data_IF_373905360866
#
_entry.id   IF_373905360866
#
_cell.length_a   1.000
_cell.length_b   1.000
_cell.length_c   1.000
_cell.angle_alpha   90.00
_cell.angle_beta   90.00
_cell.angle_gamma   90.00
#
_symmetry.space_group_name_H-M   'P 1'
#
loop_
_entity.id
_entity.type
_entity.pdbx_description
1 polymer ?
#
# COMPACT_ATOMS: atom_id res chain seq x y z
N UNK A 1 10.05 7.19 -11.00
CA UNK A 1 9.11 8.10 -11.78
C UNK A 1 7.65 7.69 -10.62
N UNK A 2 7.13 6.41 -10.83
CA UNK A 2 6.06 6.18 -10.69
C UNK A 2 5.38 6.58 -9.59
N UNK A 3 6.19 6.55 -8.54
CA UNK A 3 5.70 7.00 -6.83
C UNK A 3 5.50 8.52 -7.09
N UNK A 4 6.43 9.62 -7.64
CA UNK A 4 6.15 11.03 -7.83
C UNK A 4 5.00 11.20 -8.66
N UNK A 5 4.62 10.31 -9.66
CA UNK A 5 3.72 11.11 -10.09
C UNK A 5 2.30 10.77 -9.77
N UNK A 6 2.02 9.53 -8.49
CA UNK A 6 1.46 9.23 -8.14
C UNK A 6 0.93 10.16 -6.71
N UNK A 7 2.14 10.52 -6.45
CA UNK A 7 1.84 11.46 -5.37
C UNK A 7 1.44 13.10 -5.66
N UNK A 8 1.69 13.39 -6.51
CA UNK A 8 1.27 14.50 -7.65
C UNK A 8 0.14 13.95 -7.83
N UNK A 9 -0.56 13.23 -8.73
CA UNK A 9 -1.56 13.12 -8.54
C UNK A 9 -2.51 12.90 -7.45
N UNK A 10 -2.28 12.28 -6.33
CA UNK A 10 -3.23 11.97 -5.15
C UNK A 10 -3.29 13.38 -4.39
N UNK A 11 -2.20 14.23 -4.83
CA UNK A 11 -2.84 16.26 -4.38
C UNK A 11 -3.75 16.48 -4.97
N UNK A 12 -3.29 16.32 -6.39
CA UNK A 12 -4.53 16.58 -7.07
C UNK A 12 -6.07 16.12 -6.83
N UNK A 13 -6.53 15.09 -6.60
CA UNK A 13 -7.79 14.08 -6.01
C UNK A 13 -7.56 15.23 -5.09
N UNK A 14 -6.91 14.90 -4.00
CA UNK A 14 -7.36 16.11 -2.71
C UNK A 14 -8.21 17.64 -3.23
N UNK A 15 -6.92 18.25 -3.82
CA UNK A 15 -8.20 19.17 -4.48
C UNK A 15 -9.11 19.40 -4.94
N UNK A 16 -9.39 18.04 -5.66
CA UNK A 16 -10.53 18.06 -6.68
C UNK A 16 -11.83 17.14 -5.51
N UNK A 17 -11.25 16.63 -4.07
CA UNK A 17 -12.34 16.08 -2.99
C UNK A 17 -12.70 17.31 -2.42
N UNK A 18 -11.68 18.28 -1.77
CA UNK A 18 -11.96 20.18 -1.28
C UNK A 18 -13.14 20.38 -2.25
N UNK A 19 -13.02 20.97 -3.55
CA UNK A 19 -13.71 21.65 -4.56
C UNK A 19 -15.04 20.86 -4.57
N UNK A 20 -15.24 19.56 -4.65
CA UNK A 20 -16.64 18.81 -4.60
C UNK A 20 -16.79 19.17 -3.35
N UNK A 21 -16.83 18.85 -2.10
CA UNK A 21 -17.08 19.36 -1.02
C UNK A 21 -17.67 20.96 -0.77
N UNK A 22 -17.10 21.47 -1.21
CA UNK A 22 -17.43 23.20 -1.79
C UNK A 22 -18.86 23.27 -2.38
N UNK A 23 -18.78 22.38 -3.61
CA UNK A 23 -19.62 22.45 -4.56
C UNK A 23 -20.95 21.88 -3.59
N UNK A 24 -20.98 20.79 -2.60
CA UNK A 24 -22.26 20.26 -2.15
C UNK A 24 -22.66 21.37 -0.79
N UNK A 25 -21.45 21.58 -0.33
CA UNK A 25 -21.83 22.37 0.51
C UNK A 25 -22.55 23.57 0.30
N UNK A 26 -22.20 24.50 -0.54
CA UNK A 26 -22.78 25.99 -1.23
C UNK A 26 -23.14 25.77 -2.53
N UNK A 27 -24.38 25.43 -2.16
CA UNK A 27 -25.48 24.89 -3.89
C UNK A 27 -25.43 26.40 -4.05
N UNK A 28 -25.41 27.04 -5.77
CA UNK A 28 -25.61 27.96 -6.76
C UNK A 28 -25.26 29.67 -6.05
N UNK A 29 -24.44 29.56 -4.91
CA UNK A 29 -23.50 30.52 -4.24
C UNK A 29 -21.91 30.41 -3.91
N UNK A 30 -20.83 30.17 -4.18
CA UNK A 30 -19.70 30.21 -3.96
C UNK A 30 -19.33 31.77 -3.49
N UNK A 31 -19.63 32.01 -2.80
CA UNK A 31 -19.14 33.08 -1.63
C UNK A 31 -18.18 33.18 -1.44
N UNK A 32 -17.49 33.67 -1.81
CA UNK A 32 -15.49 33.72 -1.10
C UNK A 32 -15.72 33.27 0.60
N UNK A 33 -16.65 33.35 1.35
CA UNK A 33 -17.10 32.88 2.75
C UNK A 33 -17.30 31.53 2.77
N UNK A 34 -17.81 31.17 1.92
CA UNK A 34 -18.60 29.67 2.15
C UNK A 34 -17.04 28.75 1.53
N UNK A 35 -16.86 29.01 0.19
CA UNK A 35 -15.14 28.16 -0.05
C UNK A 35 -14.44 28.41 1.28
N UNK A 36 -14.27 29.38 2.06
CA UNK A 36 -13.11 29.88 2.94
C UNK A 36 -13.63 28.95 4.45
N UNK A 37 -15.06 28.86 4.77
CA UNK A 37 -15.64 27.97 6.38
C UNK A 37 -15.25 26.72 5.73
N UNK A 38 -15.54 26.16 4.35
CA UNK A 38 -15.10 24.29 4.38
C UNK A 38 -13.51 24.65 4.11
N UNK A 39 -12.80 25.13 3.69
CA UNK A 39 -11.21 25.12 4.35
C UNK A 39 -11.04 25.40 5.59
N UNK A 40 -11.28 25.74 6.15
CA UNK A 40 -10.92 26.03 8.01
C UNK A 40 -11.35 25.03 8.90
N UNK A 41 -12.78 23.99 7.54
CA UNK A 41 -12.86 22.68 8.35
C UNK A 41 -11.81 21.78 8.57
N UNK A 42 -10.93 21.68 7.60
CA UNK A 42 -9.11 21.08 7.51
C UNK A 42 -8.54 21.57 8.88
N UNK A 43 -8.48 22.71 9.26
CA UNK A 43 -7.37 23.09 10.66
C UNK A 43 -6.91 22.17 11.28
N UNK A 44 -5.34 22.00 11.17
CA UNK A 44 -4.86 21.15 11.76
C UNK A 44 -5.05 20.67 13.23
N UNK A 45 -5.29 22.14 14.01
CA UNK A 45 -6.05 22.30 15.27
C UNK A 45 -7.57 21.79 15.55
N UNK A 46 -8.09 21.06 14.94
CA UNK A 46 -9.11 20.24 14.86
C UNK A 46 -8.67 18.69 15.42
N UNK A 47 -9.15 18.57 16.66
CA UNK A 47 -8.88 16.97 16.65
C UNK A 47 -9.63 15.95 15.80
N UNK A 48 -10.34 15.80 15.06
CA UNK A 48 -10.78 14.81 14.16
C UNK A 48 -10.19 14.61 12.62
N UNK A 49 -9.49 16.32 12.55
CA UNK A 49 -8.36 16.12 11.25
C UNK A 49 -7.32 15.14 11.73
N UNK A 50 -6.92 15.19 13.11
CA UNK A 50 -6.09 15.08 13.84
C UNK A 50 -5.63 13.45 13.72
N UNK A 51 -6.83 13.18 14.48
CA UNK A 51 -7.56 11.45 14.32
C UNK A 51 -7.51 10.72 12.72
N UNK A 52 -7.86 11.54 11.92
CA UNK A 52 -7.57 11.12 10.57
C UNK A 52 -6.07 11.59 9.90
N UNK A 53 -5.78 12.04 10.37
CA UNK A 53 -4.26 12.25 9.80
C UNK A 53 -3.45 11.20 10.58
N UNK A 54 -3.69 10.63 11.54
CA UNK A 54 -3.14 9.38 12.36
C UNK A 54 -3.87 7.58 11.47
N UNK A 55 -4.95 7.58 11.68
CA UNK A 55 -5.30 6.69 10.96
C UNK A 55 -4.86 6.53 9.22
N UNK A 56 -5.14 7.18 8.54
CA UNK A 56 -4.51 7.72 7.50
C UNK A 56 -3.18 7.45 7.11
N UNK A 57 -2.29 7.87 7.81
CA UNK A 57 -0.76 7.45 8.24
C UNK A 57 -0.78 6.34 8.43
N UNK A 58 -1.04 5.14 8.98
CA UNK A 58 -1.50 4.15 9.55
C UNK A 58 -1.65 3.27 7.93
N UNK A 59 -2.59 3.57 7.67
CA UNK A 59 -2.96 2.54 6.51
C UNK A 59 -2.05 2.28 5.37
N UNK A 60 -0.70 3.37 4.96
CA UNK A 60 0.18 2.41 4.00
C UNK A 60 0.89 1.18 4.38
N UNK A 61 1.16 1.31 6.08
CA UNK A 61 1.99 0.52 7.01
C UNK A 61 1.33 -0.33 7.29
N UNK A 62 -0.12 -0.61 7.67
CA UNK A 62 -1.04 -2.06 7.68
C UNK A 62 -1.19 -2.68 6.16
N UNK A 63 -1.14 -2.27 5.14
CA UNK A 63 -1.40 -2.24 3.93
C UNK A 63 0.02 -2.75 3.74
N UNK A 64 1.09 -2.03 3.71
CA UNK A 64 2.33 -2.91 3.54
C UNK A 64 2.82 -4.13 4.41
N UNK A 65 2.08 -4.47 5.67
CA UNK A 65 2.82 -5.56 6.41
C UNK A 65 1.73 -6.71 6.60
N UNK A 66 0.38 -6.68 6.35
CA UNK A 66 -0.86 -7.37 5.33
C UNK A 66 0.21 -8.31 3.95
N UNK A 67 0.73 -7.03 3.35
CA UNK A 67 1.41 -7.68 1.82
C UNK A 67 2.35 -8.76 1.68
N UNK A 68 3.05 -7.91 2.88
CA UNK A 68 4.75 -8.63 3.32
C UNK A 68 4.49 -10.16 3.83
N UNK A 69 3.23 -10.14 4.34
CA UNK A 69 3.09 -11.26 5.23
C UNK A 69 2.24 -12.52 4.37
N UNK A 70 1.38 -12.20 3.55
CA UNK A 70 1.19 -12.55 2.56
C UNK A 70 2.07 -13.23 1.69
N UNK A 71 3.24 -12.28 0.99
CA UNK A 71 4.58 -12.89 0.16
C UNK A 71 5.25 -14.20 1.03
N UNK A 72 5.49 -13.35 2.15
CA UNK A 72 6.30 -15.05 3.43
C UNK A 72 5.78 -15.97 3.83
N UNK A 73 4.42 -15.86 3.34
CA UNK A 73 3.41 -17.32 4.03
C UNK A 73 3.63 -17.94 2.57
N UNK A 74 3.55 -17.48 1.23
CA UNK A 74 3.60 -17.87 -0.03
C UNK A 74 4.65 -18.37 -0.17
N UNK A 75 5.90 -17.92 -0.16
CA UNK A 75 7.48 -17.89 -0.12
C UNK A 75 7.47 -19.53 0.80
N UNK A 76 6.86 -19.21 1.75
CA UNK A 76 7.15 -20.61 2.97
C UNK A 76 6.99 -21.74 2.35
N UNK A 77 5.53 -21.99 1.88
CA UNK A 77 4.79 -22.78 1.05
C UNK A 77 5.57 -23.70 -0.03
N UNK A 78 6.28 -22.42 -0.77
CA UNK A 78 6.99 -22.51 -2.08
C UNK A 78 7.90 -23.46 -1.47
N UNK A 79 8.96 -23.06 -0.50
CA UNK A 79 9.98 -23.41 -0.13
C UNK A 79 10.08 -25.01 0.08
N UNK A 80 9.18 -25.46 0.89
CA UNK A 80 8.43 -26.61 1.44
C UNK A 80 7.96 -27.31 0.18
N UNK A 81 7.37 -26.97 -0.46
CA UNK A 81 7.27 -27.87 -1.92
C UNK A 81 8.72 -28.11 -2.53
N UNK A 82 9.28 -27.21 -2.82
CA UNK A 82 10.21 -27.64 -3.47
C UNK A 82 11.66 -28.01 -2.21
N UNK A 83 11.36 -28.07 -1.12
CA UNK A 83 11.94 -29.31 -0.26
C UNK A 83 11.33 -30.68 -0.29
N UNK A 84 10.44 -30.89 -0.44
CA UNK A 84 9.25 -32.57 -1.05
C UNK A 84 9.88 -32.98 -2.16
N UNK A 85 10.26 -31.92 -3.48
CA UNK A 85 10.08 -32.19 -4.58
C UNK A 85 11.92 -32.63 -4.31
N UNK A 86 12.78 -32.34 -4.06
CA UNK A 86 14.15 -32.67 -3.84
C UNK A 86 14.47 -34.02 -2.73
N UNK A 87 13.01 -34.37 -2.21
CA UNK A 87 13.28 -35.51 -1.58
C UNK A 87 12.60 -36.74 -1.86
N UNK A 88 11.73 -36.44 -2.97
CA UNK A 88 10.54 -37.65 -2.91
C UNK A 88 11.06 -38.08 -4.72
N UNK A 89 11.47 -36.89 -5.18
CA UNK A 89 11.30 -37.42 -6.51
C UNK A 89 13.53 -37.36 -6.61
N UNK A 90 13.88 -38.56 -7.13
CA UNK A 90 14.98 -39.00 -7.56
C UNK A 90 15.97 -38.42 -9.12
N UNK A 91 16.65 -37.80 -9.02
CA UNK A 91 17.10 -37.41 -10.07
C UNK A 91 17.20 -36.01 -10.77
N UNK A 92 16.36 -35.34 -9.70
CA UNK A 92 15.87 -33.46 -10.00
C UNK A 92 17.39 -33.41 -9.34
N UNK A 93 18.04 -33.65 -8.53
CA UNK A 93 19.80 -32.95 -8.07
C UNK A 93 20.87 -33.14 -8.50
N UNK A 94 20.59 -34.41 -9.82
CA UNK A 94 21.47 -34.86 -10.37
C UNK A 94 21.28 -34.36 -12.26
N UNK A 95 20.13 -33.67 -12.06
CA UNK A 95 19.84 -32.72 -13.64
C UNK A 95 19.11 -33.82 -14.52
N UNK A 96 18.94 -35.37 -13.88
CA UNK A 96 18.66 -36.05 -15.04
C UNK A 96 17.12 -36.02 -14.82
N UNK A 97 15.94 -35.78 -13.70
CA UNK A 97 14.66 -35.51 -13.60
C UNK A 97 14.31 -34.10 -13.96
N UNK A 98 13.18 -34.01 -14.01
CA UNK A 98 12.41 -32.97 -14.71
C UNK A 98 11.56 -32.06 -13.05
N UNK A 99 11.70 -31.31 -12.42
CA UNK A 99 10.79 -30.52 -11.47
C UNK A 99 9.31 -31.01 -11.91
N UNK A 100 8.69 -30.69 -10.98
CA UNK A 100 6.95 -30.49 -11.14
C UNK A 100 6.47 -28.75 -10.68
N UNK A 101 6.92 -27.84 -11.94
CA UNK A 101 6.25 -26.38 -11.59
C UNK A 101 4.95 -26.72 -11.60
N UNK A 102 4.10 -27.19 -12.05
CA UNK A 102 2.90 -26.76 -12.13
C UNK A 102 2.12 -26.61 -10.67
N UNK A 103 2.82 -27.85 -9.56
CA UNK A 103 2.61 -27.78 -8.20
C UNK A 103 2.99 -26.78 -6.92
N UNK A 104 4.06 -25.56 -7.85
CA UNK A 104 4.48 -24.62 -7.62
C UNK A 104 4.11 -23.11 -7.87
N UNK A 105 3.13 -23.51 -9.51
CA UNK A 105 2.04 -22.07 -9.77
C UNK A 105 1.29 -22.26 -9.39
N UNK A 106 0.50 -23.34 -8.76
CA UNK A 106 -0.97 -23.34 -8.42
C UNK A 106 -0.85 -22.63 -6.68
N UNK A 107 0.34 -22.96 -5.98
CA UNK A 107 0.75 -22.66 -4.53
C UNK A 107 0.41 -21.03 -4.69
N UNK A 108 1.77 -20.63 -5.53
CA UNK A 108 1.41 -19.20 -5.63
C UNK A 108 0.35 -18.37 -6.15
N UNK A 109 -0.67 -19.09 -6.91
CA UNK A 109 -1.72 -18.36 -7.59
C UNK A 109 -2.77 -18.82 -6.52
N UNK A 110 -3.10 -19.69 -6.17
CA UNK A 110 -3.68 -20.08 -5.27
C UNK A 110 -3.57 -18.64 -3.52
N UNK A 111 -2.17 -18.90 -3.31
CA UNK A 111 -1.93 -17.81 -2.63
C UNK A 111 -2.27 -16.46 -3.07
N UNK A 112 -1.43 -16.23 -4.38
CA UNK A 112 -1.93 -14.33 -4.22
C UNK A 112 -3.21 -14.36 -4.18
N UNK A 113 -4.30 -14.69 -4.89
CA UNK A 113 -5.27 -14.86 -5.04
C UNK A 113 -6.31 -14.52 -3.86
N UNK A 114 -6.40 -15.41 -3.40
CA UNK A 114 -6.52 -15.40 -1.69
C UNK A 114 -5.82 -13.97 -0.33
N UNK A 115 -5.15 -14.25 -0.67
CA UNK A 115 -4.24 -12.96 0.10
C UNK A 115 -4.53 -11.81 -0.09
N UNK A 116 -5.08 -11.37 -1.48
CA UNK A 116 -5.08 -9.82 -1.81
C UNK A 116 -6.17 -9.41 -1.68
N UNK A 117 -6.99 -10.04 -1.00
CA UNK A 117 -8.52 -9.61 -0.70
C UNK A 117 -8.53 -8.54 0.10
N UNK A 118 -7.81 -8.72 0.87
CA UNK A 118 -8.19 -7.93 2.53
C UNK A 118 -7.14 -6.82 2.49
N UNK A 119 -5.88 -6.80 1.75
CA UNK A 119 -5.35 -5.76 1.11
C UNK A 119 -6.06 -4.79 0.40
N UNK A 120 -6.68 -5.46 -0.70
CA UNK A 120 -7.15 -4.75 -1.67
C UNK A 120 -8.67 -3.69 -0.84
N UNK A 121 -9.16 -4.70 -0.21
CA UNK A 121 -10.41 -4.15 0.13
C UNK A 121 -10.09 -2.81 1.67
N UNK A 122 -8.95 -2.59 2.09
CA UNK A 122 -8.47 -2.00 3.20
C UNK A 122 -9.25 0.17 2.43
N UNK A 123 -8.65 0.25 1.40
CA UNK A 123 -8.73 1.52 0.38
C UNK A 123 -9.97 1.94 0.26
N UNK A 124 -10.96 0.63 -0.17
CA UNK A 124 -12.25 0.91 -0.06
C UNK A 124 -13.22 1.01 1.00
N UNK A 125 -12.78 0.12 2.44
CA UNK A 125 -13.14 -0.01 3.36
C UNK A 125 -13.28 0.96 4.50
N UNK A 126 -12.29 1.52 4.10
CA UNK A 126 -11.85 2.87 5.05
C UNK A 126 -12.99 4.38 4.99
N UNK A 127 -13.03 4.56 4.04
CA UNK A 127 -13.91 5.88 3.28
C UNK A 127 -15.35 5.16 3.25
N UNK A 128 -15.41 4.13 3.15
CA UNK A 128 -17.20 3.52 3.42
C UNK A 128 -17.06 3.56 4.72
N UNK A 129 -16.45 2.94 5.80
CA UNK A 129 -16.54 3.34 7.33
C UNK A 129 -16.72 4.67 7.51
N UNK A 130 -16.23 5.84 7.12
CA UNK A 130 -16.23 7.14 7.89
C UNK A 130 -17.40 7.15 7.39
N UNK A 131 -18.21 6.95 6.01
CA UNK A 131 -19.14 7.91 5.40
C UNK A 131 -20.63 6.92 6.63
N UNK A 132 -20.24 5.86 6.79
CA UNK A 132 -21.13 5.38 7.41
C UNK A 132 -21.51 5.36 8.94
N UNK A 133 -19.96 5.71 9.75
CA UNK A 133 -20.32 6.49 10.92
C UNK A 133 -20.97 7.78 10.95
N UNK A 134 -20.20 8.73 10.01
CA UNK A 134 -21.10 9.83 9.52
C UNK A 134 -23.19 10.15 9.53
N UNK A 135 -23.36 9.16 8.52
CA UNK A 135 -24.82 8.94 8.55
C UNK A 135 -25.53 8.08 9.27
N UNK A 136 -25.18 7.54 9.72
CA UNK A 136 -25.71 6.94 11.24
C UNK A 136 -25.42 7.77 12.74
N UNK A 137 -25.16 9.32 12.83
CA UNK A 137 -24.87 10.31 13.62
C UNK A 137 -23.84 9.72 14.39
N UNK A 138 -23.09 9.24 14.33
CA UNK A 138 -22.49 8.81 15.32
C UNK A 138 -21.35 10.03 15.60
N UNK A 139 -21.20 10.75 14.28
CA UNK A 139 -20.15 11.65 14.60
C UNK A 139 -20.98 13.18 14.74
N UNK A 140 -20.71 13.88 14.97
CA UNK A 140 -21.63 15.72 14.70
C UNK A 140 -21.27 15.85 14.06
N UNK A 141 -22.26 16.58 12.70
CA UNK A 141 -22.20 17.62 11.77
C UNK A 141 -20.90 17.38 10.66
N UNK A 142 -20.29 18.37 10.80
CA UNK A 142 -19.46 17.86 9.59
C UNK A 142 -17.81 17.19 9.59
N UNK A 143 -17.79 16.29 10.86
CA UNK A 143 -16.71 15.65 11.39
C UNK A 143 -16.03 14.52 10.41
N UNK A 144 -16.95 13.83 9.65
CA UNK A 144 -16.68 13.12 8.36
C UNK A 144 -16.22 13.27 7.82
N UNK A 145 -16.54 14.99 7.14
CA UNK A 145 -15.19 15.54 6.15
C UNK A 145 -14.13 16.08 6.68
N UNK A 146 -14.15 16.17 7.90
CA UNK A 146 -12.81 16.70 8.22
C UNK A 146 -11.96 15.09 8.70
N UNK A 147 -12.51 14.48 9.45
CA UNK A 147 -11.78 13.35 9.61
C UNK A 147 -11.45 12.70 7.81
N UNK A 148 -12.03 11.90 6.98
CA UNK A 148 -12.05 11.93 5.40
C UNK A 148 -10.82 12.66 5.11
N UNK A 149 -10.77 14.13 5.49
CA UNK A 149 -9.50 14.71 4.67
C UNK A 149 -8.27 14.28 5.16
N UNK A 150 -8.27 14.13 6.45
CA UNK A 150 -7.70 13.79 7.60
C UNK A 150 -6.94 12.62 7.13
N UNK A 151 -7.47 11.82 7.05
CA UNK A 151 -7.36 10.58 6.06
C UNK A 151 -6.40 10.38 4.91
N UNK A 152 -7.22 10.99 4.11
CA UNK A 152 -6.89 11.62 2.72
C UNK A 152 -5.20 11.92 2.97
N UNK A 153 -4.94 13.02 3.02
CA UNK A 153 -3.81 13.71 3.71
C UNK A 153 -2.33 12.57 4.26
N UNK A 154 -3.15 12.19 5.35
CA UNK A 154 -2.03 11.75 5.95
C UNK A 154 -1.71 10.25 5.11
N UNK A 155 -2.51 9.68 4.54
CA UNK A 155 -2.37 8.47 3.70
C UNK A 155 -1.24 8.83 2.74
N UNK A 156 -1.54 10.35 2.06
CA UNK A 156 -0.73 10.31 0.99
C UNK A 156 1.44 10.85 1.49
N UNK A 157 1.08 11.72 2.68
CA UNK A 157 1.86 11.94 3.12
C UNK A 157 2.97 10.57 3.63
N UNK A 158 2.47 9.87 4.70
CA UNK A 158 3.17 8.36 4.58
C UNK A 158 3.72 7.85 3.77
N UNK A 159 2.46 7.69 2.83
CA UNK A 159 2.64 6.36 1.73
C UNK A 159 3.55 6.49 0.60
N UNK A 160 3.62 8.06 0.25
CA UNK A 160 5.08 8.60 -0.36
C UNK A 160 6.31 7.93 -0.14
N UNK A 161 6.90 8.41 1.23
CA UNK A 161 8.01 7.87 2.19
C UNK A 161 8.61 6.63 2.43
N UNK A 162 7.08 5.78 3.07
CA UNK A 162 6.86 4.43 2.46
C UNK A 162 7.14 3.43 1.53
N UNK A 163 6.64 4.25 0.58
CA UNK A 163 6.90 3.53 -0.88
C UNK A 163 8.19 3.58 -1.90
N UNK A 164 8.74 4.91 -1.66
CA UNK A 164 10.20 5.35 -1.57
C UNK A 164 11.37 4.64 -1.21
N UNK A 165 10.94 4.37 0.02
CA UNK A 165 11.69 3.83 1.43
C UNK A 165 11.64 2.14 0.67
N UNK A 166 10.46 1.57 0.53
CA UNK A 166 10.69 0.09 0.41
C UNK A 166 11.13 -0.23 -1.35
N UNK A 167 11.22 0.69 -2.41
CA UNK A 167 10.98 0.09 -3.64
C UNK A 167 12.68 0.26 -3.31
N UNK A 168 13.47 1.70 -3.30
CA UNK A 168 14.67 1.97 -3.34
C UNK A 168 15.55 0.87 -2.29
N UNK A 169 15.06 0.89 -0.71
CA UNK A 169 15.61 -0.33 0.22
C UNK A 169 16.04 -1.73 -0.46
N UNK A 170 14.89 -2.19 -0.93
CA UNK A 170 14.70 -3.28 -1.78
C UNK A 170 15.67 -3.60 -2.66
N UNK A 171 15.44 -2.09 -3.84
CA UNK A 171 16.85 -2.18 -5.13
C UNK A 171 18.37 -2.02 -4.39
N UNK A 172 18.28 -1.31 -3.54
CA UNK A 172 19.54 -1.62 -3.11
C UNK A 172 20.07 -2.59 -2.74
N UNK A 173 19.73 -3.65 -1.90
CA UNK A 173 19.96 -5.13 -1.74
C UNK A 173 20.28 -5.91 -2.83
N UNK A 174 19.27 -5.79 -3.90
CA UNK A 174 19.40 -6.73 -5.26
C UNK A 174 20.69 -6.31 -5.64
N UNK A 175 21.23 -5.06 -6.19
CA UNK A 175 22.36 -4.13 -6.39
C UNK A 175 23.09 -4.65 -5.60
N UNK A 176 23.56 -4.29 -4.80
CA UNK A 176 24.23 -5.26 -3.48
C UNK A 176 25.05 -6.72 -3.86
N UNK A 177 23.70 -7.58 -3.70
CA UNK A 177 23.81 -9.17 -4.62
C UNK A 177 24.40 -8.86 -5.47
N UNK A 178 23.59 -8.75 -6.47
CA UNK A 178 24.73 -8.00 -7.89
C UNK A 178 26.04 -7.90 -7.99
N UNK A 179 26.74 -6.83 -7.16
CA UNK A 179 28.01 -6.45 -6.93
C UNK A 179 28.85 -7.58 -6.89
N UNK A 180 28.55 -8.25 -5.71
CA UNK A 180 28.91 -9.31 -4.94
C UNK A 180 29.37 -10.02 -5.99
N UNK A 181 28.25 -10.73 -6.35
CA UNK A 181 28.42 -11.64 -7.77
C UNK A 181 28.97 -11.88 -8.66
N UNK A 182 29.52 -10.22 -8.66
CA UNK A 182 30.79 -9.60 -9.98
C UNK A 182 31.94 -9.83 -9.65
N UNK A 183 32.04 -10.48 -8.34
CA UNK A 183 33.49 -10.72 -7.44
C UNK A 183 34.04 -9.89 -6.82
N UNK A 184 33.13 -8.66 -6.24
CA UNK A 184 33.67 -7.54 -5.82
C UNK A 184 34.13 -7.71 -4.07
N UNK A 185 33.66 -8.88 -3.34
CA UNK A 185 33.39 -9.39 -2.22
C UNK A 185 34.05 -10.95 -2.08
N UNK A 186 34.66 -11.60 -2.73
CA UNK A 186 34.77 -12.72 -2.56
C UNK A 186 33.75 -13.97 -3.87
N UNK A 187 32.96 -12.82 -4.19
CA UNK A 187 31.71 -13.69 -5.40
C UNK A 187 30.94 -14.49 -5.04
N UNK A 188 30.59 -15.48 -5.95
CA UNK A 188 29.57 -17.03 -5.69
C UNK A 188 29.64 -17.82 -4.82
N UNK A 189 29.10 -18.54 -3.41
CA UNK A 189 29.31 -19.08 -2.79
C UNK A 189 29.86 -18.20 -1.44
N UNK A 190 30.14 -17.47 -1.43
CA UNK A 190 31.08 -16.35 -0.02
C UNK A 190 29.80 -16.20 0.54
N UNK A 191 30.76 -15.81 2.01
CA UNK A 191 29.95 -15.66 3.09
C UNK A 191 29.38 -14.41 2.93
N UNK A 192 29.78 -13.14 2.45
CA UNK A 192 29.18 -12.13 1.64
C UNK A 192 28.36 -12.60 0.78
N UNK A 193 28.60 -13.54 0.22
CA UNK A 193 27.31 -13.41 -1.48
C UNK A 193 26.35 -14.15 -0.26
N UNK A 194 26.12 -15.01 0.65
CA UNK A 194 24.87 -15.79 1.24
C UNK A 194 24.80 -14.65 2.20
N UNK A 195 24.97 -13.70 2.63
CA UNK A 195 24.43 -12.96 3.30
C UNK A 195 23.78 -11.65 2.72
N UNK A 196 24.37 -11.35 1.75
CA UNK A 196 23.61 -10.28 0.41
C UNK A 196 22.10 -11.09 -0.43
N UNK A 197 22.22 -12.46 -0.21
CA UNK A 197 21.13 -13.35 -1.05
C UNK A 197 20.34 -13.25 0.33
N UNK A 198 20.64 -13.04 1.31
CA UNK A 198 19.58 -12.98 2.74
C UNK A 198 18.79 -11.77 2.87
N UNK A 199 19.53 -10.77 2.25
CA UNK A 199 19.27 -9.45 2.08
C UNK A 199 18.18 -8.97 1.31
N UNK A 200 18.18 -9.57 0.23
CA UNK A 200 17.85 -9.80 -1.53
C UNK A 200 16.48 -9.94 -0.96
N UNK A 201 16.77 -11.13 -0.67
CA UNK A 201 15.13 -12.57 -0.41
C UNK A 201 14.30 -11.39 1.08
N UNK A 202 14.60 -10.82 1.53
CA UNK A 202 14.12 -9.71 2.66
C UNK A 202 13.45 -8.59 2.03
N UNK A 203 13.87 -7.99 0.74
CA UNK A 203 14.02 -6.45 -0.09
C UNK A 203 13.08 -7.46 -0.94
N UNK A 204 12.91 -8.61 -1.49
CA UNK A 204 11.84 -8.58 -2.37
C UNK A 204 10.24 -8.36 -2.03
N UNK A 205 10.07 -8.47 -1.22
CA UNK A 205 8.47 -8.05 -0.91
C UNK A 205 8.57 -6.78 -0.87
N UNK A 206 9.65 -5.94 -0.49
CA UNK A 206 9.80 -4.52 -0.54
C UNK A 206 9.89 -3.86 -1.92
N UNK A 207 10.43 -4.15 -2.56
CA UNK A 207 10.35 -3.79 -3.99
C UNK A 207 9.25 -4.08 -4.61
N UNK A 208 8.90 -5.54 -4.88
CA UNK A 208 7.98 -5.69 -5.80
C UNK A 208 6.84 -6.18 -5.10
N UNK A 209 6.08 -6.16 -4.44
CA UNK A 209 5.01 -5.88 -3.72
C UNK A 209 4.24 -5.04 -3.25
N UNK A 210 4.91 -4.60 -1.42
CA UNK A 210 4.58 -3.36 -0.87
C UNK A 210 5.00 -2.11 -1.52
N UNK A 211 5.99 -2.16 -1.90
CA UNK A 211 6.28 -0.54 -1.85
C UNK A 211 5.63 -0.17 -3.91
N UNK A 212 5.75 -0.94 -4.36
CA UNK A 212 5.20 -0.31 -5.79
C UNK A 212 3.59 -0.17 -5.32
N UNK A 213 2.93 -1.18 -4.78
CA UNK A 213 1.48 -1.17 -4.45
C UNK A 213 0.77 -0.49 -3.09
N UNK A 214 1.72 0.53 -2.80
CA UNK A 214 1.12 1.51 -1.66
C UNK A 214 0.44 2.68 -2.88
N UNK A 215 1.17 2.84 -4.24
CA UNK A 215 0.56 4.05 -4.98
C UNK A 215 -1.45 3.36 -5.27
N UNK A 216 -1.38 2.27 -5.83
CA UNK A 216 -2.40 2.34 -6.43
C UNK A 216 -3.50 2.53 -4.86
N UNK A 217 -2.93 1.90 -3.89
CA UNK A 217 -3.40 2.12 -2.66
C UNK A 217 -3.96 3.76 -2.10
N UNK A 218 -2.79 4.49 -2.47
CA UNK A 218 -3.17 6.00 -2.38
C UNK A 218 -4.41 6.61 -3.17
N UNK A 219 -4.18 6.06 -4.26
CA UNK A 219 -4.92 6.63 -5.65
C UNK A 219 -6.38 5.90 -5.35
N UNK A 220 -7.09 4.59 -5.14
CA UNK A 220 -8.05 3.75 -4.82
C UNK A 220 -8.69 5.02 -3.70
N UNK A 221 -8.11 4.93 -2.63
CA UNK A 221 -8.60 5.29 -1.33
C UNK A 221 -9.21 6.84 -1.71
N UNK A 222 -8.61 7.38 -2.37
CA UNK A 222 -8.76 9.14 -2.82
C UNK A 222 -9.76 9.10 -3.77
N UNK A 223 -9.84 8.44 -5.00
CA UNK A 223 -10.85 8.40 -5.71
C UNK A 223 -12.32 7.88 -5.02
N UNK A 224 -12.46 6.88 -4.17
CA UNK A 224 -13.31 6.18 -3.53
C UNK A 224 -14.33 7.66 -2.59
N UNK A 225 -12.59 7.85 -1.94
CA UNK A 225 -13.58 9.34 -0.76
C UNK A 225 -14.54 10.84 -1.63
N UNK A 226 -13.70 10.51 -2.82
CA UNK A 226 -13.98 11.46 -3.85
C UNK A 226 -15.63 11.36 -4.50
N UNK A 227 -15.99 10.34 -4.92
CA UNK A 227 -16.98 9.67 -5.01
C UNK A 227 -18.12 9.77 -4.10
N UNK A 228 -17.55 9.02 -2.96
CA UNK A 228 -18.52 9.56 -1.38
C UNK A 228 -19.06 10.65 -0.60
N UNK A 229 -18.32 11.94 -1.69
CA UNK A 229 -18.37 13.35 -1.13
C UNK A 229 -19.81 13.92 -0.46
N UNK A 230 -20.73 13.54 -1.58
CA UNK A 230 -21.99 13.85 -1.87
C UNK A 230 -22.91 13.33 -0.34
N UNK A 231 -22.55 11.95 0.28
CA UNK A 231 -22.95 11.36 1.49
C UNK A 231 -22.07 11.94 2.73
N UNK A 232 -20.91 12.90 2.67
CA UNK A 232 -20.06 13.61 3.90
C UNK A 232 -21.10 14.71 4.50
N UNK A 233 -21.65 15.38 3.54
CA UNK A 233 -23.07 16.61 3.60
C UNK A 233 -24.06 16.48 3.79
N UNK A 234 -24.71 16.82 4.78
CA UNK A 234 -26.11 16.42 5.12
C UNK A 234 -26.33 17.59 5.70
#
# INVERSE_FOLDING_TARGET
YAIGSAALAAIVLFASFLQQLINHKCPGVATAACAASVRNLFAIGNPFVLCGLFIGGLLPYLFASLSMEAVGRAGGAVVEEVRRQFREIPGIMEGTARPNYGTTVDIVTRSALREMILPALIPVGVPLLVVLLSYFKVFPDDTGAQMMGGILVGSIVTGFFVAISFTSGGGAWDNAKKYIEDGNYGGKGSTAHQAAVTGDTVGDPYKDTAGPAINPMIKVLNIVALLLVAFLVH
#
